data_IF_343963311246
#
_entry.id   IF_343963311246
#
_cell.length_a   1.000
_cell.length_b   1.000
_cell.length_c   1.000
_cell.angle_alpha   90.00
_cell.angle_beta   90.00
_cell.angle_gamma   90.00
#
_symmetry.space_group_name_H-M   'P 1'
#
loop_
_entity.id
_entity.type
_entity.pdbx_description
1 polymer ?
#
# COMPACT_ATOMS: atom_id res chain seq x y z
N UNK A 1 -76.18 18.94 -35.02
CA UNK A 1 -77.54 18.78 -34.05
C UNK A 1 -76.69 16.87 -34.65
N UNK A 2 -76.70 16.38 -33.40
CA UNK A 2 -75.93 15.11 -33.80
C UNK A 2 -77.25 14.32 -33.83
N UNK A 3 -77.96 13.12 -34.99
CA UNK A 3 -78.62 12.22 -35.04
C UNK A 3 -78.89 11.12 -33.96
N UNK A 4 -80.06 11.06 -33.73
CA UNK A 4 -80.17 9.98 -32.43
C UNK A 4 -79.73 8.59 -33.16
N UNK A 5 -78.72 7.39 -31.90
CA UNK A 5 -78.19 6.64 -32.85
C UNK A 5 -79.86 5.67 -32.85
N UNK A 6 -79.42 4.19 -33.25
CA UNK A 6 -80.38 3.35 -33.34
C UNK A 6 -80.91 2.91 -32.26
N UNK A 7 -79.97 2.83 -30.98
CA UNK A 7 -79.55 2.70 -29.48
C UNK A 7 -80.98 3.47 -28.78
N UNK A 8 -80.93 4.96 -29.24
CA UNK A 8 -82.29 6.20 -29.00
C UNK A 8 -83.39 5.86 -29.12
N UNK A 9 -83.40 5.39 -30.24
CA UNK A 9 -85.05 4.91 -31.18
C UNK A 9 -85.68 3.82 -30.60
N UNK A 10 -84.17 2.70 -29.86
CA UNK A 10 -85.02 1.40 -29.40
C UNK A 10 -85.64 1.76 -27.90
N UNK A 11 -84.62 2.42 -27.16
CA UNK A 11 -85.17 2.83 -26.21
C UNK A 11 -86.55 4.10 -26.27
N UNK A 12 -86.71 4.51 -27.05
CA UNK A 12 -87.77 5.06 -26.98
C UNK A 12 -89.00 4.49 -27.07
N UNK A 13 -89.17 3.35 -28.24
CA UNK A 13 -90.26 2.17 -28.30
C UNK A 13 -90.25 1.85 -26.72
N UNK A 14 -89.26 1.39 -25.98
CA UNK A 14 -89.58 0.48 -25.24
C UNK A 14 -90.02 1.52 -24.00
N UNK A 15 -89.55 2.70 -23.60
CA UNK A 15 -90.54 3.48 -22.89
C UNK A 15 -91.89 4.16 -23.44
N UNK A 16 -91.85 3.87 -24.43
CA UNK A 16 -94.15 3.70 -25.02
C UNK A 16 -94.36 2.54 -24.66
N UNK A 17 -93.72 1.25 -24.67
CA UNK A 17 -94.29 -0.14 -24.09
C UNK A 17 -94.29 -0.12 -22.99
N UNK A 18 -93.51 0.73 -22.05
CA UNK A 18 -93.68 0.54 -20.74
C UNK A 18 -95.51 0.75 -20.17
N UNK A 19 -95.39 2.28 -20.73
CA UNK A 19 -96.43 3.11 -20.17
C UNK A 19 -98.11 2.22 -20.58
N UNK A 20 -98.14 1.09 -21.27
CA UNK A 20 -99.40 0.43 -21.67
C UNK A 20 -99.97 -0.04 -20.06
N UNK A 21 -100.89 0.03 -19.86
CA UNK A 21 -101.82 -0.80 -19.18
C UNK A 21 -101.64 -2.88 -19.23
N UNK A 22 -101.35 -3.04 -17.64
CA UNK A 22 -101.58 -4.33 -17.34
C UNK A 22 -102.77 -5.26 -17.29
N UNK A 23 -102.47 -5.57 -17.91
CA UNK A 23 -104.59 -6.54 -18.14
C UNK A 23 -104.71 -7.56 -19.61
N UNK A 24 -103.39 -7.19 -20.40
CA UNK A 24 -103.62 -8.95 -21.39
C UNK A 24 -102.32 -9.77 -20.91
N UNK A 25 -103.12 -10.97 -21.16
CA UNK A 25 -101.17 -11.52 -20.95
C UNK A 25 -100.36 -11.95 -22.11
N UNK A 26 -100.69 -11.35 -23.46
CA UNK A 26 -100.08 -11.35 -24.76
C UNK A 26 -98.76 -10.06 -24.49
N UNK A 27 -99.57 -8.94 -24.19
CA UNK A 27 -99.14 -7.75 -24.01
C UNK A 27 -98.03 -7.50 -22.88
N UNK A 28 -98.38 -8.22 -21.83
CA UNK A 28 -97.40 -8.67 -20.68
C UNK A 28 -96.32 -9.23 -21.25
N UNK A 29 -96.69 -10.82 -21.85
CA UNK A 29 -95.49 -11.35 -22.74
C UNK A 29 -94.36 -10.67 -23.47
N UNK A 30 -95.36 -9.65 -24.39
CA UNK A 30 -94.26 -8.54 -25.04
C UNK A 30 -93.38 -7.80 -24.57
N UNK A 31 -94.31 -7.00 -23.09
CA UNK A 31 -93.30 -6.29 -22.76
C UNK A 31 -92.08 -7.09 -21.90
N UNK A 32 -92.58 -8.35 -21.64
CA UNK A 32 -91.09 -8.79 -20.98
C UNK A 32 -89.65 -9.10 -21.89
N UNK A 33 -90.24 -9.58 -23.08
CA UNK A 33 -89.24 -10.14 -23.70
C UNK A 33 -88.31 -8.92 -24.60
N UNK A 34 -89.35 -8.10 -24.79
CA UNK A 34 -88.50 -7.26 -24.66
C UNK A 34 -87.34 -6.21 -23.56
N UNK A 35 -88.06 -5.99 -22.38
CA UNK A 35 -86.93 -5.64 -21.56
C UNK A 35 -86.23 -7.13 -21.22
N UNK A 36 -86.15 -8.03 -21.43
CA UNK A 36 -85.39 -8.79 -21.69
C UNK A 36 -84.00 -8.92 -22.83
N UNK A 37 -84.40 -8.55 -23.42
CA UNK A 37 -83.31 -8.40 -24.79
C UNK A 37 -82.91 -7.07 -24.37
N UNK A 38 -83.20 -5.92 -23.67
CA UNK A 38 -82.75 -4.51 -23.72
C UNK A 38 -81.83 -5.10 -22.37
N UNK A 39 -81.54 -6.11 -21.17
CA UNK A 39 -81.35 -5.97 -20.32
C UNK A 39 -79.61 -6.80 -20.81
N UNK A 40 -79.88 -7.47 -21.63
CA UNK A 40 -78.96 -9.02 -22.53
C UNK A 40 -78.28 -8.16 -23.25
N UNK A 41 -78.55 -6.74 -23.75
CA UNK A 41 -77.84 -5.58 -24.71
C UNK A 41 -76.98 -5.22 -23.84
N UNK A 42 -77.28 -4.45 -22.85
CA UNK A 42 -76.89 -3.59 -21.89
C UNK A 42 -75.57 -4.74 -21.36
N UNK A 43 -76.08 -5.71 -20.83
CA UNK A 43 -75.01 -7.07 -20.00
C UNK A 43 -73.82 -7.13 -20.88
N UNK A 44 -74.36 -7.38 -22.17
CA UNK A 44 -73.04 -7.31 -23.44
C UNK A 44 -71.99 -6.27 -23.49
N UNK A 45 -72.94 -5.30 -23.67
CA UNK A 45 -72.15 -3.82 -23.49
C UNK A 45 -71.21 -3.39 -22.66
N UNK A 46 -71.61 -3.84 -21.21
CA UNK A 46 -71.26 -3.64 -19.56
C UNK A 46 -69.44 -4.47 -19.89
N UNK A 47 -69.98 -5.93 -20.28
CA UNK A 47 -68.75 -7.00 -20.77
C UNK A 47 -67.62 -6.28 -21.57
N UNK A 48 -68.48 -6.09 -23.00
CA UNK A 48 -67.59 -5.25 -23.72
C UNK A 48 -66.65 -3.90 -23.06
N UNK A 49 -67.17 -3.50 -22.37
CA UNK A 49 -66.69 -2.27 -21.99
C UNK A 49 -65.80 -2.55 -20.58
N UNK A 50 -65.53 -3.80 -20.23
CA UNK A 50 -65.07 -4.73 -18.96
C UNK A 50 -63.50 -5.05 -19.77
N UNK A 51 -63.78 -6.20 -20.81
CA UNK A 51 -62.95 -6.56 -21.71
C UNK A 51 -62.19 -5.49 -21.78
N UNK A 52 -62.71 -4.54 -22.27
CA UNK A 52 -61.81 -3.44 -22.92
C UNK A 52 -61.06 -2.49 -22.12
N UNK A 53 -61.01 -2.13 -20.87
CA UNK A 53 -60.42 -1.26 -20.14
C UNK A 53 -59.36 -2.24 -19.02
N UNK A 54 -60.06 -3.79 -18.88
CA UNK A 54 -59.04 -4.87 -18.93
C UNK A 54 -57.79 -4.89 -19.66
N UNK A 55 -58.18 -4.78 -20.93
CA UNK A 55 -56.76 -4.85 -21.92
C UNK A 55 -56.13 -3.57 -22.32
N UNK A 56 -56.75 -2.63 -21.76
CA UNK A 56 -56.22 -1.07 -21.91
C UNK A 56 -55.41 -1.36 -20.37
N UNK A 57 -55.58 -1.79 -19.27
CA UNK A 57 -54.87 -2.04 -18.35
C UNK A 57 -53.77 -2.25 -18.08
N UNK A 58 -54.32 -3.99 -18.92
CA UNK A 58 -53.13 -4.72 -19.46
C UNK A 58 -51.65 -4.54 -20.30
N UNK A 59 -52.21 -3.76 -21.32
CA UNK A 59 -51.28 -3.15 -22.09
C UNK A 59 -50.44 -2.25 -21.42
N UNK A 60 -50.73 -1.41 -20.51
CA UNK A 60 -50.28 0.01 -19.77
C UNK A 60 -49.22 -0.39 -18.91
N UNK A 61 -49.92 -2.04 -18.19
CA UNK A 61 -49.12 -2.50 -17.16
C UNK A 61 -47.60 -2.84 -17.72
N UNK A 62 -48.07 -4.07 -18.99
CA UNK A 62 -47.17 -4.59 -19.52
C UNK A 62 -46.04 -3.72 -19.88
N UNK A 63 -46.43 -2.49 -20.35
CA UNK A 63 -44.72 -1.45 -20.50
C UNK A 63 -44.23 -0.77 -19.28
N UNK A 64 -44.91 -0.75 -18.41
CA UNK A 64 -44.42 -0.69 -17.45
C UNK A 64 -43.40 -1.48 -16.51
N UNK A 65 -43.87 -2.86 -16.97
CA UNK A 65 -43.17 -3.57 -16.49
C UNK A 65 -41.59 -3.64 -17.47
N UNK A 66 -42.10 -3.61 -18.68
CA UNK A 66 -40.36 -3.35 -19.63
C UNK A 66 -39.59 -2.63 -19.11
N UNK A 67 -40.25 -1.21 -18.64
CA UNK A 67 -39.62 -0.20 -18.10
C UNK A 67 -38.74 -0.61 -16.54
N UNK A 68 -39.42 -1.14 -16.14
CA UNK A 68 -38.90 -1.07 -14.64
C UNK A 68 -38.25 -2.58 -14.90
N UNK A 69 -38.16 -3.10 -16.21
CA UNK A 69 -36.54 -4.04 -15.64
C UNK A 69 -35.35 -3.28 -16.71
N UNK A 70 -36.28 -2.61 -17.37
CA UNK A 70 -34.48 -1.82 -17.88
C UNK A 70 -34.23 -0.39 -17.09
N UNK A 71 -35.05 -0.47 -16.05
CA UNK A 71 -34.47 0.68 -14.87
C UNK A 71 -33.43 -0.19 -13.94
N UNK A 72 -33.77 -1.43 -13.61
CA UNK A 72 -33.14 -2.43 -12.90
C UNK A 72 -31.81 -2.92 -13.61
N UNK A 73 -31.69 -3.05 -14.91
CA UNK A 73 -30.72 -3.22 -15.46
C UNK A 73 -29.54 -2.30 -15.15
N UNK A 74 -30.03 -0.37 -16.04
CA UNK A 74 -29.38 0.36 -15.43
C UNK A 74 -28.72 0.82 -13.61
N UNK A 75 -29.77 0.36 -12.81
CA UNK A 75 -29.40 0.29 -11.65
C UNK A 75 -28.44 -0.26 -11.15
N UNK A 76 -28.15 -1.69 -11.93
CA UNK A 76 -27.33 -2.66 -11.65
C UNK A 76 -25.93 -2.54 -12.33
N UNK A 77 -25.97 -1.55 -13.64
CA UNK A 77 -24.76 -1.43 -14.30
C UNK A 77 -23.66 -0.12 -13.43
N UNK A 78 -24.79 0.69 -12.84
CA UNK A 78 -24.52 2.01 -12.16
C UNK A 78 -23.45 0.98 -10.75
N UNK A 79 -24.51 0.23 -10.20
CA UNK A 79 -23.55 -0.32 -9.32
C UNK A 79 -22.40 -1.29 -9.27
N UNK A 80 -22.50 -2.19 -10.91
CA UNK A 80 -21.28 -2.13 -11.18
C UNK A 80 -19.79 -1.18 -11.45
N UNK A 81 -19.98 -0.07 -11.64
CA UNK A 81 -19.63 0.85 -12.48
C UNK A 81 -19.13 1.31 -11.07
N UNK A 82 -19.84 1.90 -9.73
CA UNK A 82 -19.60 1.90 -8.58
C UNK A 82 -18.17 1.23 -7.84
N UNK A 83 -18.63 0.01 -7.79
CA UNK A 83 -17.81 -0.84 -7.27
C UNK A 83 -16.36 -0.82 -7.82
N UNK A 84 -16.29 -0.76 -9.69
CA UNK A 84 -14.77 -0.83 -10.28
C UNK A 84 -14.32 0.54 -10.06
N UNK A 85 -15.03 1.22 -9.93
CA UNK A 85 -14.68 2.75 -9.26
C UNK A 85 -13.55 2.66 -7.97
N UNK A 86 -14.51 2.42 -7.14
CA UNK A 86 -14.16 2.30 -5.92
C UNK A 86 -12.95 0.93 -5.37
N UNK A 87 -13.17 0.21 -6.29
CA UNK A 87 -11.91 -0.59 -6.37
C UNK A 87 -10.36 0.14 -7.12
N UNK A 88 -11.00 1.07 -8.33
CA UNK A 88 -9.78 1.74 -8.69
C UNK A 88 -9.24 3.06 -7.95
N UNK A 89 -9.91 3.25 -7.04
CA UNK A 89 -9.86 4.64 -5.52
C UNK A 89 -8.55 3.84 -4.48
N UNK A 90 -8.86 2.79 -4.35
CA UNK A 90 -8.47 1.71 -3.21
C UNK A 90 -7.28 1.16 -3.64
N UNK A 91 -6.40 1.31 -4.84
CA UNK A 91 -5.39 0.72 -5.59
C UNK A 91 -4.40 1.86 -5.01
N UNK A 92 -3.55 1.40 -3.85
CA UNK A 92 -2.59 2.50 -3.13
C UNK A 92 -1.23 1.86 -3.21
N UNK A 93 -0.88 2.56 -4.38
CA UNK A 93 0.87 2.52 -4.52
C UNK A 93 1.71 2.63 -3.81
N UNK A 94 2.71 1.79 -3.53
CA UNK A 94 3.50 2.26 -2.42
C UNK A 94 4.45 4.04 -2.39
N UNK A 95 4.57 4.71 -3.66
CA UNK A 95 4.93 5.61 -3.52
C UNK A 95 4.48 6.26 -3.00
N UNK A 96 3.08 6.35 -2.45
CA UNK A 96 2.64 7.52 -1.45
C UNK A 96 3.11 7.13 -0.10
N UNK A 97 3.83 6.17 0.76
CA UNK A 97 4.14 5.64 1.64
C UNK A 97 5.88 6.37 1.94
N UNK A 98 6.74 6.25 0.44
CA UNK A 98 7.63 6.56 0.57
C UNK A 98 8.15 8.33 1.40
N UNK A 99 8.69 8.29 2.78
CA UNK A 99 9.67 9.34 3.21
C UNK A 99 10.36 9.99 2.04
N UNK A 100 10.29 11.23 1.71
CA UNK A 100 10.43 11.83 0.62
C UNK A 100 11.16 13.64 1.01
N UNK A 101 12.23 14.06 0.77
CA UNK A 101 12.62 15.21 1.04
C UNK A 101 11.53 16.47 1.00
N UNK A 102 10.92 17.33 2.05
CA UNK A 102 10.33 18.42 1.99
C UNK A 102 10.78 19.19 0.78
N UNK A 103 9.86 19.98 0.34
CA UNK A 103 9.83 20.72 -0.77
C UNK A 103 10.93 21.62 -1.02
N UNK A 104 11.23 22.06 0.47
CA UNK A 104 12.17 23.38 0.27
C UNK A 104 13.93 22.96 0.21
N UNK A 105 13.50 21.36 1.09
CA UNK A 105 14.72 20.49 0.81
C UNK A 105 15.01 20.24 -0.61
N UNK A 106 14.67 19.65 -1.06
CA UNK A 106 14.38 19.18 -2.65
C UNK A 106 14.28 20.45 -3.53
N UNK A 107 13.54 21.77 -3.71
CA UNK A 107 14.68 22.67 -4.32
C UNK A 107 15.84 23.35 -4.29
N UNK A 108 16.46 23.06 -2.96
CA UNK A 108 17.86 23.55 -2.92
C UNK A 108 19.05 22.37 -2.90
N UNK A 109 18.59 21.28 -3.53
CA UNK A 109 19.39 19.84 -3.43
C UNK A 109 19.37 19.39 -4.74
N UNK A 110 18.02 19.30 -5.27
CA UNK A 110 17.30 18.92 -6.56
C UNK A 110 18.45 19.09 -7.88
N UNK A 111 18.93 18.84 -9.08
CA UNK A 111 19.33 19.47 -10.13
C UNK A 111 18.58 20.82 -11.14
N UNK A 112 18.77 21.42 -11.36
CA UNK A 112 17.95 22.78 -11.94
C UNK A 112 16.84 22.15 -13.40
N UNK A 113 17.48 20.51 -13.97
CA UNK A 113 16.75 20.30 -14.68
C UNK A 113 15.59 19.35 -14.03
N UNK A 114 15.38 19.12 -12.69
CA UNK A 114 14.53 18.54 -11.85
C UNK A 114 12.96 19.70 -11.38
N UNK A 115 13.79 21.03 -11.11
CA UNK A 115 12.80 22.32 -10.50
C UNK A 115 12.84 23.50 -11.68
N UNK A 116 12.90 22.91 -13.00
CA UNK A 116 12.25 24.28 -13.64
C UNK A 116 10.74 24.55 -13.88
N UNK A 117 10.44 25.76 -13.97
CA UNK A 117 9.24 26.69 -13.63
C UNK A 117 7.89 25.76 -13.94
N UNK A 118 8.40 25.14 -15.49
CA UNK A 118 7.16 24.46 -16.29
C UNK A 118 6.85 23.11 -15.07
N UNK A 119 8.22 22.24 -14.75
CA UNK A 119 8.12 21.40 -13.89
C UNK A 119 6.88 21.81 -12.50
N UNK A 120 7.77 22.53 -12.06
CA UNK A 120 6.78 22.88 -10.76
C UNK A 120 5.59 23.67 -10.87
N UNK A 121 5.28 23.82 -11.77
CA UNK A 121 3.19 24.43 -12.51
C UNK A 121 2.57 22.52 -12.57
N UNK A 122 3.32 21.48 -12.90
CA UNK A 122 2.80 20.46 -12.60
C UNK A 122 3.09 19.07 -11.46
N UNK A 123 1.70 19.04 -10.85
CA UNK A 123 2.20 18.44 -9.73
C UNK A 123 2.78 16.94 -9.90
N UNK A 124 1.92 16.47 -11.38
CA UNK A 124 2.43 15.16 -11.30
C UNK A 124 3.79 15.01 -11.94
N UNK A 125 4.28 15.79 -13.02
CA UNK A 125 6.21 16.06 -13.00
C UNK A 125 6.47 15.92 -12.02
N UNK A 126 6.12 17.71 -11.09
CA UNK A 126 7.20 17.53 -9.57
C UNK A 126 7.27 16.08 -8.92
N UNK A 127 6.16 15.26 -8.74
CA UNK A 127 5.74 13.89 -8.02
C UNK A 127 6.99 13.24 -8.74
N UNK A 128 7.00 13.36 -10.02
CA UNK A 128 7.97 11.98 -10.43
C UNK A 128 9.36 12.44 -10.04
N UNK A 129 9.53 13.56 -10.98
CA UNK A 129 11.11 14.48 -10.30
C UNK A 129 11.75 13.78 -8.84
N UNK A 130 10.68 14.40 -7.70
CA UNK A 130 11.12 13.84 -6.29
C UNK A 130 11.04 12.65 -6.73
N UNK A 131 10.31 11.62 -6.69
CA UNK A 131 10.80 10.15 -6.18
C UNK A 131 12.15 10.38 -7.24
N UNK A 132 12.28 10.12 -8.32
CA UNK A 132 13.61 10.47 -9.36
C UNK A 132 14.90 10.71 -8.62
N UNK A 133 14.59 11.50 -7.31
CA UNK A 133 15.74 12.01 -6.57
C UNK A 133 15.96 11.58 -5.77
N UNK A 134 14.77 11.06 -4.92
CA UNK A 134 14.83 10.06 -3.80
C UNK A 134 15.50 9.09 -3.99
N UNK A 135 15.05 8.53 -5.19
CA UNK A 135 16.16 7.17 -5.88
C UNK A 135 17.70 7.49 -5.92
N UNK A 136 17.97 8.12 -6.47
CA UNK A 136 19.06 8.65 -6.81
C UNK A 136 19.96 8.99 -5.78
N UNK A 137 19.44 9.51 -4.96
CA UNK A 137 20.23 9.87 -3.34
C UNK A 137 19.60 8.30 -2.52
N UNK A 138 19.23 7.67 -2.23
CA UNK A 138 19.20 6.20 -1.99
C UNK A 138 20.21 5.69 -2.53
N UNK A 139 20.43 5.34 -3.51
CA UNK A 139 21.54 4.43 -4.34
C UNK A 139 23.12 5.47 -3.92
N UNK A 140 23.41 6.38 -3.96
CA UNK A 140 24.34 7.55 -3.85
C UNK A 140 24.41 7.00 -2.05
N UNK A 141 24.06 6.46 -1.42
CA UNK A 141 23.55 6.61 0.31
C UNK A 141 24.28 5.24 0.61
N UNK A 142 23.65 4.17 0.03
CA UNK A 142 23.47 2.65 0.01
C UNK A 142 25.31 2.59 -0.54
N UNK A 143 25.54 2.98 -1.50
CA UNK A 143 27.14 2.95 -2.13
C UNK A 143 27.79 3.35 -1.29
N UNK A 144 27.56 4.84 -0.16
CA UNK A 144 28.92 5.32 0.30
C UNK A 144 28.61 4.38 1.64
N UNK A 145 27.68 3.92 2.27
CA UNK A 145 27.41 2.80 3.10
C UNK A 145 28.33 1.81 2.58
N UNK A 146 28.22 1.29 1.56
CA UNK A 146 28.98 -0.16 1.36
C UNK A 146 30.25 0.06 1.31
N UNK A 147 30.98 1.42 0.98
CA UNK A 147 32.39 1.84 0.93
C UNK A 147 32.94 2.03 2.10
N UNK A 148 32.06 2.47 2.76
CA UNK A 148 32.52 2.79 4.45
C UNK A 148 32.64 1.72 5.52
N UNK A 149 31.45 0.63 5.54
CA UNK A 149 31.72 -0.68 5.78
C UNK A 149 32.80 -1.69 5.51
N UNK A 150 33.18 -1.34 4.24
CA UNK A 150 34.47 -1.90 3.21
C UNK A 150 35.81 -1.56 4.40
N UNK A 151 35.89 -0.17 4.30
CA UNK A 151 36.89 0.98 5.05
C UNK A 151 36.83 0.26 6.64
N UNK A 152 35.84 0.14 7.03
CA UNK A 152 36.28 -0.12 8.59
C UNK A 152 36.37 -1.56 8.46
N UNK A 153 35.86 -2.26 7.70
CA UNK A 153 36.21 -3.79 8.00
C UNK A 153 38.17 -3.99 7.48
N UNK A 154 38.50 -3.12 6.39
CA UNK A 154 39.86 -2.94 6.42
C UNK A 154 40.47 -2.90 7.89
N UNK A 155 40.04 -1.46 8.34
CA UNK A 155 40.88 -0.85 9.53
C UNK A 155 40.42 -2.24 10.96
N UNK A 156 39.64 -2.78 11.00
CA UNK A 156 39.73 -4.04 11.68
C UNK A 156 40.75 -4.65 11.52
N UNK A 157 40.47 -5.60 10.95
CA UNK A 157 42.18 -6.22 9.90
C UNK A 157 43.25 -5.67 10.11
N UNK A 158 43.28 -4.56 9.86
CA UNK A 158 45.16 -3.91 10.21
C UNK A 158 45.03 -3.58 11.54
N UNK A 159 44.17 -3.62 12.76
CA UNK A 159 43.65 -3.60 13.85
C UNK A 159 44.30 -4.47 14.60
N UNK A 160 43.73 -5.83 14.08
CA UNK A 160 43.84 -7.21 14.86
C UNK A 160 45.70 -7.60 14.24
N UNK A 161 45.70 -7.12 12.96
CA UNK A 161 47.14 -7.78 12.83
C UNK A 161 48.23 -6.85 13.85
N UNK A 162 48.19 -5.66 14.21
CA UNK A 162 48.99 -4.67 14.72
C UNK A 162 48.81 -5.17 16.13
N UNK A 163 47.63 -5.95 16.83
CA UNK A 163 47.01 -6.36 18.01
C UNK A 163 48.82 -7.77 18.34
N UNK A 164 48.29 -8.16 17.24
CA UNK A 164 49.36 -10.08 17.09
C UNK A 164 50.79 -9.47 17.40
N UNK A 165 50.76 -8.22 16.40
CA UNK A 165 52.52 -7.74 15.88
C UNK A 165 53.00 -7.32 17.74
N UNK A 166 51.59 -6.66 18.50
CA UNK A 166 52.36 -6.09 19.82
C UNK A 166 52.66 -7.01 20.56
N UNK A 167 51.74 -8.14 20.15
CA UNK A 167 51.85 -9.75 21.60
C UNK A 167 53.18 -10.32 21.13
N UNK A 168 53.47 -10.49 19.52
CA UNK A 168 54.93 -10.72 19.62
C UNK A 168 55.90 -9.78 19.67
N UNK A 169 56.03 -8.88 19.83
CA UNK A 169 57.16 -7.59 20.15
C UNK A 169 57.22 -7.94 22.00
N UNK A 170 56.16 -8.02 22.65
CA UNK A 170 55.90 -8.10 23.73
C UNK A 170 56.54 -9.11 24.68
N UNK A 171 56.20 -10.15 23.99
CA UNK A 171 57.53 -11.74 23.82
C UNK A 171 58.51 -11.37 23.74
N UNK A 172 58.86 -10.68 22.45
CA UNK A 172 60.46 -10.92 22.09
C UNK A 172 61.26 -10.00 23.23
N UNK A 173 60.36 -9.14 23.27
CA UNK A 173 60.84 -7.79 25.28
C UNK A 173 61.72 -8.70 26.12
N UNK A 174 60.09 -9.70 26.59
CA UNK A 174 60.62 -10.35 27.93
C UNK A 174 61.72 -11.51 27.34
N UNK A 175 61.78 -12.13 26.37
CA UNK A 175 62.54 -12.92 26.09
C UNK A 175 64.14 -12.22 26.22
N UNK A 176 64.43 -11.24 25.77
CA UNK A 176 65.26 -10.52 25.68
C UNK A 176 66.06 -10.00 27.25
N UNK A 177 64.63 -9.79 27.77
CA UNK A 177 65.04 -9.06 29.26
C UNK A 177 65.35 -10.24 30.01
N UNK A 178 64.93 -11.86 29.77
CA UNK A 178 65.43 -12.73 30.73
C UNK A 178 66.94 -12.91 30.29
N UNK A 179 67.26 -12.70 28.79
CA UNK A 179 68.45 -13.46 28.89
C UNK A 179 69.47 -12.36 28.96
N UNK A 180 69.14 -10.99 29.43
CA UNK A 180 69.73 -10.05 29.24
C UNK A 180 70.34 -10.27 31.40
N UNK A 181 69.08 -10.44 32.03
CA UNK A 181 68.91 -10.81 33.10
C UNK A 181 69.82 -12.06 33.74
N UNK A 182 70.12 -13.21 32.59
CA UNK A 182 71.02 -14.17 32.54
C UNK A 182 72.62 -13.86 32.62
N UNK A 183 72.38 -13.24 31.66
CA UNK A 183 73.70 -12.79 31.25
C UNK A 183 74.55 -11.87 32.11
N UNK A 184 74.13 -10.94 32.95
CA UNK A 184 74.53 -10.05 34.09
C UNK A 184 74.75 -10.74 34.80
N UNK A 185 73.90 -12.07 35.60
CA UNK A 185 74.31 -12.99 36.78
C UNK A 185 75.69 -13.84 35.96
N UNK A 186 75.53 -14.42 34.97
CA UNK A 186 76.89 -14.93 34.41
C UNK A 186 78.05 -13.94 34.41
N UNK A 187 78.32 -12.68 34.19
CA UNK A 187 78.99 -11.67 34.31
C UNK A 187 79.77 -11.80 35.95
N UNK A 188 78.27 -11.11 36.83
CA UNK A 188 77.89 -10.90 38.08
C UNK A 188 79.15 -12.31 38.98
N UNK A 189 78.53 -13.18 38.24
CA UNK A 189 79.62 -14.80 38.77
C UNK A 189 80.90 -14.75 38.27
N UNK A 190 80.76 -14.46 37.30
CA UNK A 190 82.71 -14.21 36.13
C UNK A 190 83.33 -13.62 37.27
N UNK A 191 82.60 -12.56 37.41
CA UNK A 191 83.26 -11.06 38.81
C UNK A 191 83.72 -11.46 39.39
N UNK A 192 82.85 -12.60 40.76
CA UNK A 192 82.90 -13.27 41.73
C UNK A 192 84.23 -14.33 41.92
N UNK A 193 84.46 -14.99 40.78
CA UNK A 193 85.05 -16.18 40.06
C UNK A 193 86.35 -15.51 40.00
N UNK A 194 87.24 -14.06 39.56
CA UNK A 194 87.62 -13.66 38.92
C UNK A 194 88.21 -12.54 39.92
N UNK A 195 87.64 -12.51 41.25
CA UNK A 195 87.85 -11.88 42.47
C UNK A 195 88.58 -13.10 43.52
N UNK A 196 88.28 -14.48 43.03
CA UNK A 196 88.90 -15.70 43.89
C UNK A 196 90.12 -15.69 42.97
N UNK A 197 90.69 -15.68 42.00
CA UNK A 197 91.43 -16.30 41.12
C UNK A 197 92.80 -14.92 41.05
N UNK A 198 92.65 -14.33 42.10
CA UNK A 198 94.16 -13.59 41.94
C UNK A 198 94.84 -14.31 42.92
N UNK A 199 96.19 -14.79 42.99
CA UNK A 199 97.22 -15.10 43.66
C UNK A 199 97.95 -14.41 44.70
N UNK A 200 98.21 -15.13 45.87
CA UNK A 200 98.91 -13.99 46.54
C UNK A 200 100.55 -14.76 46.59
N UNK A 201 100.97 -13.57 45.68
CA UNK A 201 101.99 -13.81 45.53
C UNK A 201 102.92 -13.37 46.62
N UNK A 202 104.06 -14.80 46.83
CA UNK A 202 104.45 -15.02 48.01
C UNK A 202 105.92 -13.66 48.09
N UNK A 203 105.72 -13.25 49.08
CA UNK A 203 107.13 -12.44 50.00
C UNK A 203 108.13 -13.28 50.23
N UNK A 204 109.03 -13.18 49.65
CA UNK A 204 110.29 -13.79 49.92
C UNK A 204 111.36 -13.07 49.93
N UNK A 205 112.26 -13.24 51.04
CA UNK A 205 113.44 -12.36 51.69
C UNK A 205 114.77 -12.21 51.19
N UNK A 206 115.46 -11.36 50.71
CA UNK A 206 116.70 -11.04 50.71
C UNK A 206 117.38 -10.20 52.07
N UNK A 207 117.94 -10.67 52.60
CA UNK A 207 119.14 -10.44 53.46
C UNK A 207 119.30 -9.19 54.37
N UNK A 208 119.47 -8.41 55.47
CA UNK A 208 120.11 -8.00 56.71
C UNK A 208 121.17 -8.02 56.33
N UNK A 209 121.98 -6.76 56.16
CA UNK A 209 123.86 -6.61 57.18
C UNK A 209 122.90 -6.21 58.08
N UNK A 210 124.20 -6.73 59.15
CA UNK A 210 124.43 -6.72 60.61
C UNK A 210 125.67 -5.28 60.48
N UNK A 211 125.50 -4.38 61.41
CA UNK A 211 126.09 -4.08 62.90
C UNK A 211 126.99 -3.34 63.23
N UNK A 212 127.45 -2.06 64.34
CA UNK A 212 128.68 -1.97 64.86
C UNK A 212 128.69 -0.41 63.88
N UNK A 213 129.28 0.37 65.04
CA UNK A 213 129.61 0.86 66.10
C UNK A 213 129.15 2.30 66.74
N UNK A 214 128.84 2.35 67.80
CA UNK A 214 129.03 3.75 68.65
C UNK A 214 127.78 4.07 69.42
#
# INVERSE_FOLDING_TARGET
>A
MPTPTKADKFDAVIDQLSDLPIGDPDVTSIKSTVLLARLKGLNRDANAATRAAKNETAAVRQDLEKEHLGFQNSQYEKRHLEREIEKCRQFSTIYQDVATHSMEEFLRLAPPEARGDEVLADEHQLLLNRLSFEFVERQRLDLRMKQLIAEKDAMLKTTKQYAVIKESIAASVDTVHKAGIEAKKALDKRAEEASELTPSVPTISESKPATDDV
#
